data_IF_931204860722
#
_entry.id   IF_931204860722
#
_cell.length_a   1.000
_cell.length_b   1.000
_cell.length_c   1.000
_cell.angle_alpha   90.00
_cell.angle_beta   90.00
_cell.angle_gamma   90.00
#
_symmetry.space_group_name_H-M   'P 1'
#
loop_
_entity.id
_entity.type
_entity.pdbx_description
1 polymer ?
#
# COMPACT_ATOMS: atom_id res chain seq x y z
N UNK A 1 19.16 72.28 -5.15
CA UNK A 1 18.78 71.29 -5.75
C UNK A 1 19.50 69.81 -5.11
N UNK A 2 19.53 69.21 -4.33
CA UNK A 2 20.53 67.70 -4.56
C UNK A 2 19.24 66.60 -3.32
N UNK A 3 18.36 65.72 -4.77
CA UNK A 3 18.24 65.03 -4.19
C UNK A 3 18.55 63.85 -4.60
N UNK A 4 18.96 63.32 -2.81
CA UNK A 4 19.52 61.66 -2.91
C UNK A 4 19.96 61.04 -2.05
N UNK A 5 18.00 60.38 -1.56
CA UNK A 5 17.69 59.74 -0.52
C UNK A 5 17.20 58.34 -1.25
N UNK A 6 18.29 57.55 -1.59
CA UNK A 6 17.18 56.07 -1.70
C UNK A 6 18.49 54.87 -1.85
N UNK A 7 18.82 54.30 -0.85
CA UNK A 7 19.56 52.89 -0.32
C UNK A 7 18.42 52.26 0.43
N UNK A 8 17.26 52.06 0.08
CA UNK A 8 16.53 50.51 0.87
C UNK A 8 16.01 49.55 -0.16
N UNK A 9 16.60 48.88 -0.11
CA UNK A 9 16.50 47.14 -1.68
C UNK A 9 17.97 46.49 -1.29
N UNK A 10 17.73 45.27 -0.66
CA UNK A 10 18.78 44.53 -0.99
C UNK A 10 19.28 43.36 0.29
N UNK A 11 18.40 43.14 0.95
CA UNK A 11 18.42 42.36 2.45
C UNK A 11 16.72 41.18 2.58
N UNK A 12 16.06 41.18 1.36
CA UNK A 12 15.41 40.08 1.43
C UNK A 12 15.03 38.93 0.97
N UNK A 13 16.41 38.90 0.02
CA UNK A 13 16.09 37.62 -1.54
C UNK A 13 16.65 36.43 -0.48
N UNK A 14 17.83 36.11 0.17
CA UNK A 14 18.52 35.11 0.24
C UNK A 14 17.77 34.19 1.65
N UNK A 15 17.36 34.47 2.49
CA UNK A 15 16.52 33.42 3.66
C UNK A 15 15.38 33.23 2.86
N UNK A 16 14.72 33.64 2.25
CA UNK A 16 13.46 33.38 1.44
C UNK A 16 13.74 32.18 0.30
N UNK A 17 14.77 32.09 0.02
CA UNK A 17 15.60 30.91 -0.99
C UNK A 17 15.14 29.31 -0.82
N UNK A 18 16.29 29.84 0.63
CA UNK A 18 16.25 28.43 0.84
C UNK A 18 15.34 27.58 1.84
N UNK A 19 14.22 28.30 2.33
CA UNK A 19 13.05 27.63 2.85
C UNK A 19 12.50 27.08 1.79
N UNK A 20 11.80 27.53 1.04
CA UNK A 20 10.99 27.17 -0.31
C UNK A 20 11.67 25.97 -0.89
N UNK A 21 13.08 25.98 -1.02
CA UNK A 21 13.63 24.44 -1.05
C UNK A 21 13.79 23.30 -0.97
N UNK A 22 13.92 23.73 0.45
CA UNK A 22 13.46 22.72 1.70
C UNK A 22 12.37 21.87 1.72
N UNK A 23 11.34 23.05 1.43
CA UNK A 23 9.65 22.51 1.58
C UNK A 23 9.13 22.24 -0.17
N UNK A 24 9.94 21.93 -0.60
CA UNK A 24 10.12 21.66 -2.13
C UNK A 24 10.02 19.80 -2.43
N UNK A 25 11.68 19.93 -1.46
CA UNK A 25 12.81 18.67 -1.34
C UNK A 25 12.06 17.60 -0.50
N UNK A 26 11.10 18.06 0.62
CA UNK A 26 10.42 17.12 1.45
C UNK A 26 9.08 16.87 0.57
N UNK A 27 8.35 17.78 0.19
CA UNK A 27 7.05 17.49 -0.65
C UNK A 27 7.31 16.25 -1.94
N UNK A 28 8.44 16.66 -2.42
CA UNK A 28 8.95 15.69 -3.50
C UNK A 28 9.20 14.24 -2.71
N UNK A 29 9.75 14.18 -1.76
CA UNK A 29 10.11 12.78 -0.82
C UNK A 29 8.95 12.00 -0.62
N UNK A 30 8.12 12.98 -0.21
CA UNK A 30 6.46 12.57 0.47
C UNK A 30 5.93 11.75 -0.97
N UNK A 31 5.87 12.44 -2.16
CA UNK A 31 5.22 12.44 -3.27
C UNK A 31 5.56 10.87 -3.64
N UNK A 32 7.05 10.44 -3.84
CA UNK A 32 7.36 9.40 -4.13
C UNK A 32 7.55 8.06 -2.68
N UNK A 33 7.16 8.21 -2.10
CA UNK A 33 6.47 7.46 -1.33
C UNK A 33 5.21 7.25 -1.48
N UNK A 34 4.20 8.08 -1.61
CA UNK A 34 3.21 7.58 -1.93
C UNK A 34 2.91 6.79 -3.31
N UNK A 35 3.86 7.13 -4.54
CA UNK A 35 4.00 6.64 -5.48
C UNK A 35 4.36 5.16 -5.62
N UNK A 36 4.97 4.79 -3.97
CA UNK A 36 5.77 3.45 -4.09
C UNK A 36 4.46 2.37 -2.79
N UNK A 37 3.75 3.35 -2.15
CA UNK A 37 2.52 2.67 -1.67
C UNK A 37 1.42 2.06 -2.12
N UNK A 38 0.98 3.11 -3.37
CA UNK A 38 -0.44 3.36 -3.73
C UNK A 38 -0.28 1.91 -4.82
N UNK A 39 0.40 1.76 -5.44
CA UNK A 39 0.64 0.47 -5.87
C UNK A 39 0.20 -1.18 -5.53
N UNK A 40 0.58 -1.00 -4.21
CA UNK A 40 0.57 -1.57 -3.27
C UNK A 40 -0.41 -2.91 -3.28
N UNK A 41 -1.95 -1.57 -2.93
CA UNK A 41 -3.12 -2.05 -3.16
C UNK A 41 -3.46 -3.11 -3.83
N UNK A 42 -3.40 -2.77 -5.47
CA UNK A 42 -3.49 -3.02 -6.40
C UNK A 42 -3.06 -4.70 -6.72
N UNK A 43 -1.68 -5.19 -5.88
CA UNK A 43 -0.94 -5.99 -6.31
C UNK A 43 -1.44 -7.02 -4.99
N UNK A 44 -2.39 -6.54 -3.78
CA UNK A 44 -3.31 -7.39 -2.78
C UNK A 44 -4.07 -7.91 -3.42
N UNK A 45 -4.96 -6.71 -4.13
CA UNK A 45 -6.13 -7.32 -4.74
C UNK A 45 -6.23 -8.79 -5.93
N UNK A 46 -5.04 -8.38 -6.50
CA UNK A 46 -4.46 -9.23 -7.22
C UNK A 46 -4.57 -11.05 -6.58
N UNK A 47 -3.18 -10.68 -6.15
CA UNK A 47 -2.89 -11.86 -5.13
C UNK A 47 -4.15 -12.59 -4.59
N UNK A 48 -5.25 -11.63 -3.54
CA UNK A 48 -6.56 -12.29 -3.02
C UNK A 48 -7.07 -13.12 -3.89
N UNK A 49 -7.43 -12.28 -5.15
CA UNK A 49 -7.91 -12.65 -6.29
C UNK A 49 -7.74 -14.26 -6.78
N UNK A 50 -6.40 -14.44 -7.14
CA UNK A 50 -6.03 -15.42 -7.49
C UNK A 50 -5.35 -16.65 -6.18
N UNK A 51 -5.40 -16.17 -4.96
CA UNK A 51 -5.57 -17.45 -4.05
C UNK A 51 -6.87 -18.03 -3.80
N UNK A 52 -7.79 -16.72 -4.13
CA UNK A 52 -9.56 -17.26 -3.63
C UNK A 52 -9.77 -18.23 -5.14
N UNK A 53 -9.32 -17.99 -6.59
CA UNK A 53 -9.25 -18.70 -7.53
C UNK A 53 -8.99 -20.57 -6.96
N UNK A 54 -7.57 -20.50 -6.28
CA UNK A 54 -6.72 -21.75 -6.15
C UNK A 54 -7.87 -22.11 -4.97
N UNK A 55 -8.50 -21.51 -4.16
CA UNK A 55 -9.42 -22.06 -3.09
C UNK A 55 -10.77 -22.86 -3.83
N UNK A 56 -10.92 -22.16 -4.72
CA UNK A 56 -12.47 -22.63 -5.24
C UNK A 56 -11.43 -24.18 -5.86
N UNK A 57 -10.78 -23.94 -6.78
CA UNK A 57 -10.23 -24.76 -6.94
C UNK A 57 -9.73 -26.51 -6.09
N UNK A 58 -9.20 -26.25 -4.73
CA UNK A 58 -9.25 -27.00 -4.07
C UNK A 58 -10.83 -27.34 -3.43
N UNK A 59 -11.89 -26.50 -3.13
CA UNK A 59 -13.19 -27.36 -2.79
C UNK A 59 -13.63 -27.52 -3.28
N UNK A 60 -13.65 -27.18 -4.83
CA UNK A 60 -14.37 -28.20 -6.14
C UNK A 60 -13.67 -29.84 -6.22
N UNK A 61 -12.20 -29.99 -6.08
CA UNK A 61 -11.65 -31.09 -5.91
C UNK A 61 -12.08 -31.93 -4.66
N UNK A 62 -12.48 -31.18 -3.42
CA UNK A 62 -12.76 -31.63 -2.48
C UNK A 62 -14.09 -32.47 -2.62
N UNK A 63 -14.96 -31.54 -3.15
CA UNK A 63 -16.48 -31.91 -3.35
C UNK A 63 -16.69 -32.99 -4.51
N UNK A 64 -15.84 -33.45 -5.21
CA UNK A 64 -15.63 -34.28 -6.06
C UNK A 64 -15.13 -35.83 -5.46
N UNK A 65 -14.67 -35.68 -4.55
CA UNK A 65 -14.01 -36.76 -3.78
C UNK A 65 -15.22 -38.12 -3.51
N UNK A 66 -15.02 -39.16 -3.95
CA UNK A 66 -15.53 -40.58 -3.07
C UNK A 66 -15.54 -40.04 -1.52
N UNK A 67 -16.44 -40.38 -0.84
CA UNK A 67 -16.61 -40.31 0.63
C UNK A 67 -15.61 -40.61 1.57
N UNK A 68 -14.91 -42.39 0.87
CA UNK A 68 -14.36 -42.70 1.13
C UNK A 68 -12.63 -42.31 1.74
N UNK A 69 -12.80 -41.54 0.55
CA UNK A 69 -11.31 -40.81 -0.03
C UNK A 69 -11.14 -39.49 0.38
N UNK A 70 -12.99 -38.71 1.05
CA UNK A 70 -12.52 -37.36 1.38
C UNK A 70 -12.65 -37.79 3.19
N UNK A 71 -12.66 -38.70 3.80
CA UNK A 71 -12.16 -39.21 5.13
C UNK A 71 -10.82 -39.76 5.11
N UNK A 72 -10.14 -39.67 4.37
CA UNK A 72 -8.62 -39.92 4.32
C UNK A 72 -7.72 -38.89 4.53
N UNK A 73 -6.53 -39.20 5.02
CA UNK A 73 -5.66 -38.28 4.49
C UNK A 73 -5.54 -37.33 3.54
N UNK A 74 -6.19 -37.76 2.53
CA UNK A 74 -6.06 -37.21 1.48
C UNK A 74 -7.31 -35.81 1.19
N UNK A 75 -8.05 -36.33 1.89
CA UNK A 75 -9.36 -35.43 1.99
C UNK A 75 -8.98 -34.13 3.38
N UNK A 76 -7.97 -34.99 4.34
CA UNK A 76 -7.94 -34.04 5.30
C UNK A 76 -6.83 -33.00 4.82
N UNK A 77 -5.77 -33.26 3.79
CA UNK A 77 -4.91 -32.11 3.48
C UNK A 77 -5.76 -31.26 2.58
N UNK A 78 -6.84 -31.34 1.73
CA UNK A 78 -7.19 -30.45 1.16
C UNK A 78 -8.00 -29.52 2.03
N UNK A 79 -8.46 -29.87 2.86
CA UNK A 79 -9.36 -29.17 4.00
C UNK A 79 -8.41 -28.33 4.42
N UNK A 80 -6.90 -28.87 5.30
CA UNK A 80 -5.90 -27.69 5.17
C UNK A 80 -5.49 -26.99 4.14
N UNK A 81 -5.66 -27.41 3.11
CA UNK A 81 -5.13 -26.18 1.64
C UNK A 81 -5.88 -25.43 2.24
N UNK A 82 -7.52 -25.31 2.00
CA UNK A 82 -8.19 -24.74 1.48
C UNK A 82 -8.50 -23.51 3.02
N UNK A 83 -8.22 -24.22 4.55
CA UNK A 83 -7.83 -23.53 5.30
C UNK A 83 -7.21 -22.42 5.32
N UNK A 84 -5.78 -22.91 4.99
CA UNK A 84 -4.28 -22.08 5.03
C UNK A 84 -4.80 -21.14 3.72
N UNK A 85 -5.32 -21.32 3.02
CA UNK A 85 -5.76 -20.29 2.05
C UNK A 85 -6.99 -19.15 2.47
N UNK A 86 -7.62 -19.46 2.86
CA UNK A 86 -8.55 -18.42 3.68
C UNK A 86 -7.97 -17.76 4.10
N UNK A 87 -6.93 -18.35 5.28
CA UNK A 87 -5.78 -17.14 6.47
C UNK A 87 -5.20 -16.52 6.16
N UNK A 88 -4.65 -16.67 4.32
CA UNK A 88 -3.64 -15.73 3.58
C UNK A 88 -4.16 -14.86 3.07
N UNK A 89 -5.74 -14.71 2.65
CA UNK A 89 -6.83 -13.77 1.92
C UNK A 89 -6.82 -12.93 3.54
N UNK A 90 -7.38 -13.45 4.54
CA UNK A 90 -7.40 -12.51 5.70
C UNK A 90 -6.63 -11.79 6.04
N UNK A 91 -5.39 -12.52 6.09
CA UNK A 91 -4.06 -11.87 6.58
C UNK A 91 -3.62 -10.34 5.45
N UNK A 92 -4.20 -10.60 4.17
CA UNK A 92 -3.98 -9.47 2.75
C UNK A 92 -5.03 -8.77 3.14
N UNK A 93 -5.99 -9.15 3.82
CA UNK A 93 -7.12 -7.98 3.81
C UNK A 93 -6.84 -7.16 5.14
N UNK A 94 -6.03 -7.75 6.33
CA UNK A 94 -5.41 -6.68 7.54
C UNK A 94 -4.04 -5.82 6.41
N UNK A 95 -3.42 -6.47 5.99
CA UNK A 95 -1.95 -5.83 5.24
C UNK A 95 -2.88 -4.80 4.35
N UNK A 96 -3.75 -4.94 3.55
CA UNK A 96 -4.63 -3.89 2.86
C UNK A 96 -5.64 -2.48 3.50
N UNK A 97 -5.64 -3.12 4.93
CA UNK A 97 -6.11 -1.81 5.66
C UNK A 97 -4.90 -0.99 6.11
N UNK A 98 -3.68 -1.07 6.07
CA UNK A 98 -2.54 -1.06 7.23
C UNK A 98 -1.57 0.06 5.86
N UNK A 99 -1.78 -0.86 4.70
CA UNK A 99 -1.52 0.01 3.29
C UNK A 99 -1.95 1.86 3.00
N UNK A 100 -3.21 1.38 3.22
CA UNK A 100 -4.91 2.28 3.12
C UNK A 100 -4.40 3.44 4.27
N UNK A 101 -4.12 3.13 5.47
CA UNK A 101 -3.35 3.67 6.87
C UNK A 101 -2.34 4.50 6.47
N UNK A 102 -1.10 3.69 6.06
CA UNK A 102 -0.08 4.38 5.75
C UNK A 102 -0.10 5.12 4.37
N UNK A 103 -0.92 5.46 3.46
CA UNK A 103 -0.75 6.38 2.28
C UNK A 103 -1.33 7.41 3.30
N UNK A 104 -3.18 7.58 3.88
CA UNK A 104 -3.20 8.35 4.32
C UNK A 104 -2.20 9.29 5.39
N UNK A 105 -1.28 8.54 5.97
CA UNK A 105 -0.33 9.30 7.15
C UNK A 105 0.48 9.98 5.99
N UNK A 106 0.84 9.38 4.89
CA UNK A 106 2.19 10.66 4.23
C UNK A 106 1.32 11.47 3.49
N UNK A 107 0.10 11.10 3.14
CA UNK A 107 -0.70 12.15 2.35
C UNK A 107 -0.75 13.56 3.84
N UNK A 108 -1.31 13.77 4.63
CA UNK A 108 -1.59 13.98 5.87
C UNK A 108 -0.47 15.16 6.49
N UNK A 109 1.08 14.23 5.83
CA UNK A 109 2.20 14.96 6.10
C UNK A 109 2.76 15.62 4.72
N UNK A 110 2.11 15.46 3.73
CA UNK A 110 2.31 16.63 2.58
C UNK A 110 1.36 18.22 2.98
N UNK A 111 0.03 18.04 3.44
CA UNK A 111 -0.59 19.38 4.44
C UNK A 111 0.32 20.30 4.73
#
# INVERSE_FOLDING_TARGET
MDRRASARGGAVSESQQKGNGVNKARRKSLQKLLDQIQPIEAVIEELKYDIEALKDEEEEYLAAMPSSIGESARGEAANVAIEALEDAIGLLEEIQADVVEAAQKVEEAMA
#
